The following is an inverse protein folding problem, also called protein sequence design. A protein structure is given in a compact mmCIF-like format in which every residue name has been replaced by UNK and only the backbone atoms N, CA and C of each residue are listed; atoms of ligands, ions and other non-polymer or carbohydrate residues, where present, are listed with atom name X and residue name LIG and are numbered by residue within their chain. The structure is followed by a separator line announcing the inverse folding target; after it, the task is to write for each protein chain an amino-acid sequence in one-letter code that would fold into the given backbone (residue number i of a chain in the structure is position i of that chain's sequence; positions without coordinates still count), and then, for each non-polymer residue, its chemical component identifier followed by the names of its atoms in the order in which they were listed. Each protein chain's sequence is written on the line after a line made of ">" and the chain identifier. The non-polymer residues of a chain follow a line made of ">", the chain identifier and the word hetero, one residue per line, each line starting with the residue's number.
data_IF_753447974515
#
_entry.id   IF_753447974515
#
_cell.length_a   1.000
_cell.length_b   1.000
_cell.length_c   1.000
_cell.angle_alpha   90.00
_cell.angle_beta   90.00
_cell.angle_gamma   90.00
#
_symmetry.space_group_name_H-M   'P 1'
#
loop_
_entity.id
_entity.type
_entity.pdbx_description
1 polymer ?
#
# COMPACT_ATOMS: atom_id res chain seq x y z
N UNK A 1 -36.16 0.16 -2.50
CA UNK A 1 -35.38 0.64 -2.37
C UNK A 1 -34.74 1.80 -3.66
N UNK A 2 -34.99 2.72 -3.75
CA UNK A 2 -35.15 3.38 -4.87
C UNK A 2 -33.77 3.43 -5.46
N UNK A 3 -33.64 2.72 -6.76
CA UNK A 3 -32.86 3.14 -8.09
C UNK A 3 -31.92 4.27 -8.03
N UNK A 4 -30.70 4.75 -7.90
CA UNK A 4 -29.65 5.68 -8.29
C UNK A 4 -28.91 5.46 -9.36
N UNK A 5 -29.43 5.50 -10.52
CA UNK A 5 -28.46 5.95 -12.28
C UNK A 5 -27.39 6.48 -11.72
N UNK A 6 -25.80 5.56 -12.24
CA UNK A 6 -24.82 6.32 -12.18
C UNK A 6 -24.97 7.87 -13.17
N UNK A 7 -24.11 8.65 -12.88
CA UNK A 7 -24.35 10.11 -14.13
C UNK A 7 -23.62 8.53 -15.35
N UNK A 8 -23.73 9.37 -16.49
CA UNK A 8 -22.77 9.38 -17.55
C UNK A 8 -21.08 9.88 -17.15
N UNK A 9 -21.44 10.78 -16.54
CA UNK A 9 -20.02 11.56 -16.65
C UNK A 9 -19.73 12.14 -15.08
N UNK A 10 -18.44 12.29 -14.93
CA UNK A 10 -17.89 12.87 -13.62
C UNK A 10 -16.69 14.08 -13.71
N UNK A 11 -16.55 15.01 -13.08
CA UNK A 11 -15.54 15.25 -12.97
C UNK A 11 -14.27 15.05 -12.51
N UNK A 12 -14.53 13.74 -11.63
CA UNK A 12 -13.65 13.15 -10.50
C UNK A 12 -14.22 11.74 -10.29
N UNK A 13 -13.08 10.42 -10.60
CA UNK A 13 -13.62 9.60 -9.99
C UNK A 13 -11.93 8.95 -9.29
N UNK A 14 -12.69 8.60 -8.36
CA UNK A 14 -11.20 8.05 -7.16
C UNK A 14 -11.76 6.22 -7.37
N UNK A 15 -10.89 5.82 -8.03
CA UNK A 15 -10.83 4.34 -7.73
C UNK A 15 -9.62 3.71 -6.34
N UNK A 16 -10.34 3.22 -5.67
CA UNK A 16 -9.76 2.38 -4.33
C UNK A 16 -10.50 3.48 -3.13
N UNK A 17 -11.22 2.57 -2.27
CA UNK A 17 -11.65 3.44 -1.07
C UNK A 17 -10.66 2.86 0.18
N UNK A 18 -9.66 2.14 -0.11
CA UNK A 18 -8.84 1.94 1.12
C UNK A 18 -7.80 2.90 1.84
N UNK A 19 -6.73 2.93 2.52
CA UNK A 19 -6.50 3.95 3.45
C UNK A 19 -6.35 4.97 2.42
N UNK A 20 -5.60 4.89 1.22
CA UNK A 20 -4.86 6.08 0.17
C UNK A 20 -6.00 6.72 0.07
N UNK A 21 -7.10 6.24 -0.44
CA UNK A 21 -7.84 6.96 -0.98
C UNK A 21 -9.09 7.65 -0.11
N UNK A 22 -9.41 7.09 0.87
CA UNK A 22 -10.04 7.63 2.49
C UNK A 22 -9.28 9.15 2.42
N UNK A 23 -7.76 8.65 2.77
CA UNK A 23 -6.84 9.67 2.77
C UNK A 23 -7.00 11.04 1.83
N UNK A 24 -7.06 11.10 0.49
CA UNK A 24 -7.54 11.74 -0.57
C UNK A 24 -9.21 12.44 -0.41
N UNK A 25 -9.95 11.34 0.07
CA UNK A 25 -11.21 12.48 0.39
C UNK A 25 -11.22 12.98 1.79
N UNK A 26 -10.47 12.55 2.85
CA UNK A 26 -10.52 12.79 4.03
C UNK A 26 -10.11 14.77 4.06
N UNK A 27 -8.95 14.45 3.14
CA UNK A 27 -8.01 15.97 3.22
C UNK A 27 -8.75 16.95 1.92
N UNK A 28 -9.41 16.19 0.99
CA UNK A 28 -10.00 17.00 0.34
C UNK A 28 -11.41 18.03 0.80
N UNK A 29 -11.73 17.11 2.00
CA UNK A 29 -12.48 17.69 2.68
C UNK A 29 -12.34 18.92 3.80
N UNK A 30 -11.18 18.82 4.79
CA UNK A 30 -10.41 19.11 5.26
C UNK A 30 -10.18 20.40 4.26
N UNK A 31 -9.82 20.75 3.61
CA UNK A 31 -9.32 21.64 2.29
C UNK A 31 -10.29 22.46 1.66
N UNK A 32 -11.83 21.80 1.98
CA UNK A 32 -12.61 23.01 1.00
C UNK A 32 -12.67 22.21 0.08
N UNK A 33 -11.83 21.44 -0.97
CA UNK A 33 -12.03 21.40 -2.27
C UNK A 33 -12.97 19.80 -2.46
N UNK A 34 -13.53 19.35 -1.55
CA UNK A 34 -14.25 17.89 -1.59
C UNK A 34 -15.54 18.64 -2.35
N UNK A 35 -16.21 19.88 -1.96
CA UNK A 35 -17.21 20.21 -2.13
C UNK A 35 -17.74 20.96 -3.76
N UNK A 36 -16.45 21.12 -4.16
CA UNK A 36 -16.17 21.46 -5.95
C UNK A 36 -16.20 20.15 -6.41
N UNK A 37 -15.96 19.08 -5.69
CA UNK A 37 -15.15 18.04 -6.62
C UNK A 37 -17.03 16.99 -6.59
N UNK A 38 -17.43 17.47 -5.70
CA UNK A 38 -18.94 16.70 -5.70
C UNK A 38 -20.05 17.43 -6.08
N UNK A 39 -19.98 18.71 -6.47
CA UNK A 39 -20.47 19.75 -7.42
C UNK A 39 -20.63 19.00 -8.70
N UNK A 40 -19.27 19.42 -9.18
CA UNK A 40 -18.73 18.65 -10.20
C UNK A 40 -19.16 17.22 -10.91
N UNK A 41 -19.48 16.81 -9.77
CA UNK A 41 -19.49 14.96 -10.11
C UNK A 41 -18.60 14.29 -9.55
N UNK A 42 -18.01 13.92 -8.28
CA UNK A 42 -17.36 13.02 -7.67
C UNK A 42 -18.38 11.26 -7.46
N UNK A 43 -17.24 10.63 -8.05
CA UNK A 43 -17.56 9.36 -8.11
C UNK A 43 -16.44 8.06 -7.02
N UNK A 44 -16.52 7.72 -6.25
CA UNK A 44 -15.45 6.76 -5.53
C UNK A 44 -16.06 5.23 -5.81
N UNK A 45 -15.16 4.91 -6.64
CA UNK A 45 -15.28 3.28 -6.88
C UNK A 45 -14.37 2.35 -6.19
N UNK A 46 -15.06 0.75 -5.79
CA UNK A 46 -13.86 0.26 -4.96
C UNK A 46 -14.79 -1.12 -4.70
N UNK A 47 -13.34 -2.31 -5.24
CA UNK A 47 -13.73 -3.28 -5.34
C UNK A 47 -14.35 -4.36 -4.04
N UNK A 48 -13.53 -3.82 -3.76
CA UNK A 48 -14.15 -4.17 -2.00
C UNK A 48 -16.14 -3.70 -1.60
N UNK A 49 -16.73 -4.72 -0.86
CA UNK A 49 -17.96 -3.98 -0.29
C UNK A 49 -17.88 -3.05 1.04
N UNK A 50 -16.89 -2.68 1.91
CA UNK A 50 -16.33 -2.17 2.94
C UNK A 50 -15.17 -1.17 2.65
N UNK A 51 -15.20 0.55 3.13
CA UNK A 51 -14.07 0.78 2.71
C UNK A 51 -13.12 0.89 3.90
N UNK A 52 -12.53 1.96 4.05
CA UNK A 52 -11.35 2.83 4.84
C UNK A 52 -10.15 1.34 5.32
N UNK A 53 -10.34 0.25 5.67
CA UNK A 53 -9.42 -0.74 6.14
C UNK A 53 -8.15 -1.47 4.79
N UNK A 54 -8.69 -1.19 3.71
CA UNK A 54 -8.44 -1.91 2.77
C UNK A 54 -7.65 -3.41 2.84
N UNK A 55 -6.53 -4.22 2.75
CA UNK A 55 -5.78 -5.19 2.45
C UNK A 55 -5.16 -4.92 5.04
N UNK A 56 -4.92 -3.78 5.21
CA UNK A 56 -4.10 -3.64 5.99
C UNK A 56 -4.61 -4.16 7.40
N UNK A 57 -5.92 -4.01 7.33
CA UNK A 57 -6.69 -4.37 8.68
C UNK A 57 -7.06 -6.01 8.78
N UNK A 58 -6.45 -6.79 7.65
CA UNK A 58 -5.75 -8.22 7.72
C UNK A 58 -4.84 -8.98 8.31
N UNK A 59 -4.02 -7.87 8.25
CA UNK A 59 -1.93 -8.58 8.81
C UNK A 59 -2.25 -8.36 10.19
N UNK A 60 -2.15 -9.95 11.12
CA UNK A 60 -1.77 -9.61 12.11
C UNK A 60 -0.32 -9.63 12.42
N UNK A 61 0.44 -8.76 12.17
CA UNK A 61 1.30 -7.69 13.05
C UNK A 61 1.12 -6.32 13.18
N UNK A 62 2.33 -5.66 14.03
CA UNK A 62 2.09 -4.29 14.48
C UNK A 62 2.51 -3.47 13.89
N UNK A 63 2.04 -2.20 14.21
CA UNK A 63 2.07 -1.43 12.66
C UNK A 63 3.39 -1.06 12.87
N UNK A 64 4.22 -0.43 11.75
CA UNK A 64 5.28 0.81 11.74
C UNK A 64 5.27 1.93 11.94
N UNK A 65 4.65 2.57 13.32
CA UNK A 65 3.87 3.91 13.15
C UNK A 65 3.41 3.49 14.69
N UNK A 66 3.84 4.68 15.69
CA UNK A 66 2.69 4.75 17.36
C UNK A 66 0.95 4.74 16.68
N UNK A 67 0.03 4.51 17.49
CA UNK A 67 -0.88 4.39 17.51
C UNK A 67 -1.58 6.10 17.55
N UNK A 68 -0.71 7.32 17.92
CA UNK A 68 -1.14 8.41 17.68
C UNK A 68 -1.16 8.77 16.39
N UNK A 69 -0.37 8.39 15.88
CA UNK A 69 0.13 8.82 14.12
C UNK A 69 -1.06 8.33 13.42
N UNK A 70 -2.18 7.40 13.76
CA UNK A 70 -3.54 7.04 13.00
C UNK A 70 -4.20 7.89 13.92
N UNK A 71 -4.71 8.31 14.79
CA UNK A 71 -5.20 9.00 15.45
C UNK A 71 -5.16 10.39 15.29
N UNK A 72 -3.92 11.16 14.74
CA UNK A 72 -3.45 12.74 14.30
C UNK A 72 -4.39 12.41 12.74
N UNK A 73 -4.60 11.32 12.03
CA UNK A 73 -5.17 11.41 10.88
C UNK A 73 -6.65 11.82 10.61
N UNK A 74 -7.18 11.68 12.37
CA UNK A 74 -8.81 11.83 12.46
C UNK A 74 -9.41 13.27 13.24
N UNK A 75 -8.13 13.54 13.80
CA UNK A 75 -8.32 14.73 14.82
C UNK A 75 -8.50 16.09 13.95
N UNK A 76 -8.37 16.36 12.95
CA UNK A 76 -8.67 18.12 12.48
C UNK A 76 -9.87 17.96 12.49
N UNK A 77 -9.94 19.36 13.20
CA UNK A 77 -11.42 20.03 13.46
C UNK A 77 -12.24 19.97 12.74
N UNK A 78 -12.31 20.30 11.44
CA UNK A 78 -12.96 19.86 10.28
C UNK A 78 -13.88 18.78 10.09
N UNK A 79 -13.06 17.00 10.81
CA UNK A 79 -13.43 15.82 10.60
C UNK A 79 -14.12 15.25 12.36
N UNK A 80 -14.13 16.39 13.16
CA UNK A 80 -14.51 16.21 14.41
C UNK A 80 -15.73 15.93 14.11
N UNK A 81 -16.71 16.41 13.89
CA UNK A 81 -18.25 16.45 14.27
C UNK A 81 -18.78 15.33 13.47
N UNK A 82 -18.15 14.91 12.21
CA UNK A 82 -18.53 13.63 11.66
C UNK A 82 -17.66 12.59 12.40
N UNK A 83 -16.59 12.17 13.31
CA UNK A 83 -16.11 11.42 13.51
C UNK A 83 -16.36 11.51 15.41
N UNK A 84 -17.23 12.06 15.56
CA UNK A 84 -17.69 11.76 17.70
C UNK A 84 -18.00 10.43 17.48
N UNK A 85 -18.93 9.73 17.12
CA UNK A 85 -18.91 8.65 17.20
C UNK A 85 -17.64 7.48 17.77
N UNK A 86 -16.64 7.68 16.84
CA UNK A 86 -15.93 7.06 17.49
C UNK A 86 -15.16 6.59 18.67
N UNK A 87 -15.44 7.80 19.51
CA UNK A 87 -15.01 7.67 21.18
C UNK A 87 -15.94 6.59 21.69
N UNK A 88 -16.77 5.59 21.25
CA UNK A 88 -16.88 4.70 21.69
C UNK A 88 -16.54 3.37 20.65
N UNK A 89 -15.85 3.17 19.65
CA UNK A 89 -15.20 2.39 19.00
C UNK A 89 -14.04 1.51 20.05
N UNK A 90 -14.43 0.39 20.26
CA UNK A 90 -12.97 -0.63 20.82
C UNK A 90 -11.67 0.33 20.44
N UNK A 91 -11.37 0.30 18.79
CA UNK A 91 -10.32 0.37 18.32
C UNK A 91 -9.66 1.93 18.51
N UNK A 92 -10.14 2.80 18.11
CA UNK A 92 -10.19 4.10 18.72
C UNK A 92 -9.98 4.14 20.25
N UNK A 93 -10.52 3.53 20.93
CA UNK A 93 -10.47 3.48 22.57
C UNK A 93 -8.70 2.85 22.70
N UNK A 94 -8.28 1.74 22.17
CA UNK A 94 -6.61 1.18 22.60
C UNK A 94 -5.85 1.97 21.85
N UNK A 95 -5.99 2.52 20.70
CA UNK A 95 -4.94 3.82 20.74
C UNK A 95 -4.91 4.60 21.73
N UNK A 96 -6.07 5.31 21.82
CA UNK A 96 -6.01 6.33 22.85
C UNK A 96 -5.32 5.84 24.03
N UNK A 97 -5.32 4.35 24.30
CA UNK A 97 -4.81 4.10 26.32
C UNK A 97 -3.31 3.83 25.52
N UNK A 98 -2.40 3.55 24.64
CA UNK A 98 -1.66 3.28 24.26
C UNK A 98 -0.88 4.25 23.05
N UNK A 99 -0.78 5.76 23.28
CA UNK A 99 -0.98 6.82 22.00
C UNK A 99 0.54 6.61 21.53
N UNK A 100 1.29 5.90 22.20
CA UNK A 100 3.02 5.88 22.05
C UNK A 100 3.28 4.18 21.16
N UNK A 101 2.77 3.66 21.85
CA UNK A 101 2.92 2.04 21.56
C UNK A 101 2.62 1.86 20.03
N UNK A 102 3.14 0.73 19.00
CA UNK A 102 3.12 0.21 18.04
C UNK A 102 1.85 -0.41 17.76
N UNK A 103 0.27 -0.20 17.60
CA UNK A 103 -0.98 -0.98 17.56
C UNK A 103 -0.64 -2.39 16.36
N UNK A 104 -1.28 -3.61 16.78
CA UNK A 104 -1.90 -4.46 15.77
C UNK A 104 -2.73 -3.66 14.34
N UNK A 105 -2.22 -3.80 13.53
CA UNK A 105 -2.87 -3.22 11.96
C UNK A 105 -4.46 -4.21 12.02
N UNK A 106 -4.42 -4.92 12.59
CA UNK A 106 -5.35 -5.32 13.01
C UNK A 106 -7.06 -4.16 13.61
N UNK A 107 -6.42 -3.48 14.73
CA UNK A 107 -7.28 -2.27 15.27
C UNK A 107 -6.90 -1.45 14.14
N UNK A 108 -6.07 -1.07 13.67
CA UNK A 108 -5.81 0.16 12.94
C UNK A 108 -7.51 -0.17 11.45
N UNK A 109 -6.97 -1.28 11.39
CA UNK A 109 -7.90 -1.28 10.31
C UNK A 109 -9.42 -1.12 10.58
N UNK A 110 -9.70 -1.79 11.82
CA UNK A 110 -10.80 -1.81 12.73
C UNK A 110 -11.43 -0.18 12.34
N UNK A 111 -10.32 0.72 13.10
CA UNK A 111 -10.46 2.00 13.21
C UNK A 111 -11.03 2.63 11.96
N UNK A 112 -10.03 2.65 11.04
CA UNK A 112 -9.49 2.76 9.51
C UNK A 112 -11.44 2.75 8.88
N UNK A 113 -11.82 1.82 8.80
CA UNK A 113 -12.70 1.71 8.60
C UNK A 113 -14.17 2.04 9.20
N UNK A 114 -14.46 2.03 10.56
CA UNK A 114 -15.47 3.18 11.00
C UNK A 114 -15.15 4.47 10.40
N UNK A 115 -14.20 4.65 10.88
CA UNK A 115 -14.17 6.43 10.36
C UNK A 115 -14.35 6.81 8.97
N UNK A 116 -14.32 5.95 7.81
CA UNK A 116 -13.94 5.91 6.60
C UNK A 116 -15.81 5.51 6.45
N UNK A 117 -16.64 5.12 7.06
CA UNK A 117 -17.69 4.17 6.70
C UNK A 117 -18.48 5.65 7.50
N UNK A 118 -18.64 6.25 8.35
CA UNK A 118 -18.78 7.70 8.81
C UNK A 118 -18.48 8.82 7.80
N UNK A 119 -17.63 8.66 7.27
CA UNK A 119 -17.33 9.95 6.72
C UNK A 119 -18.22 9.11 5.04
N UNK A 120 -18.18 8.63 4.73
CA UNK A 120 -18.72 8.18 3.31
C UNK A 120 -20.32 8.52 3.17
N UNK A 121 -20.97 7.84 4.16
CA UNK A 121 -22.53 8.47 4.87
C UNK A 121 -22.30 9.82 5.11
N UNK A 122 -21.80 10.91 5.48
CA UNK A 122 -21.75 12.07 5.53
C UNK A 122 -21.64 12.52 4.01
N UNK A 123 -20.55 12.31 3.52
CA UNK A 123 -20.50 12.55 2.40
C UNK A 123 -21.42 12.46 1.02
N UNK A 124 -21.82 10.90 1.05
CA UNK A 124 -22.84 10.39 0.48
C UNK A 124 -24.53 11.77 0.95
N UNK A 125 -24.94 11.42 2.34
CA UNK A 125 -26.04 12.43 2.39
C UNK A 125 -26.09 14.45 2.28
N UNK A 126 -25.25 14.62 2.71
CA UNK A 126 -24.64 16.00 2.40
C UNK A 126 -23.85 16.94 1.32
N UNK A 127 -23.29 16.14 0.92
CA UNK A 127 -22.72 16.47 -0.61
C UNK A 127 -22.94 16.15 -2.20
N UNK A 128 -23.23 14.87 -2.08
CA UNK A 128 -23.88 13.68 -3.05
C UNK A 128 -22.93 13.78 -3.85
N UNK A 129 -21.74 12.86 -3.13
CA UNK A 129 -20.50 12.13 -3.50
C UNK A 129 -21.02 10.68 -3.93
N UNK A 130 -21.29 9.99 -5.24
CA UNK A 130 -21.52 9.23 -5.49
C UNK A 130 -20.96 7.97 -5.55
N UNK A 131 -20.90 6.80 -4.62
CA UNK A 131 -20.00 5.28 -4.14
C UNK A 131 -20.76 4.18 -4.79
N UNK A 132 -19.72 3.38 -5.59
CA UNK A 132 -19.88 2.01 -6.11
C UNK A 132 -18.86 1.09 -5.55
N UNK A 133 -19.50 0.61 -4.52
CA UNK A 133 -18.57 -0.62 -4.40
C UNK A 133 -18.71 -2.00 -4.54
N UNK A 134 -18.22 -2.60 -4.31
CA UNK A 134 -18.12 -4.40 -5.12
C UNK A 134 -18.41 -4.16 -6.44
N UNK A 135 -17.63 -3.04 -6.65
CA UNK A 135 -17.32 -2.68 -8.54
C UNK A 135 -16.01 -2.40 -8.36
N UNK A 136 -15.32 -3.01 -10.16
CA UNK A 136 -13.63 -2.95 -10.59
C UNK A 136 -14.03 -1.95 -11.50
N UNK A 137 -12.98 -1.54 -11.40
CA UNK A 137 -12.74 -0.35 -12.99
C UNK A 137 -11.45 -1.71 -13.42
N UNK A 138 -12.44 -2.15 -14.61
CA UNK A 138 -11.39 -3.38 -15.49
C UNK A 138 -10.93 -2.45 -17.03
N UNK A 139 -11.29 -1.52 -17.23
CA UNK A 139 -10.37 -1.06 -18.60
C UNK A 139 -10.34 0.90 -18.13
N UNK A 140 -9.45 1.36 -18.07
CA UNK A 140 -9.49 2.89 -18.66
C UNK A 140 -8.58 3.71 -20.32
N UNK A 141 -9.66 4.34 -20.96
CA UNK A 141 -8.69 4.48 -22.14
C UNK A 141 -8.93 6.35 -21.88
N UNK A 142 -7.90 6.63 -22.00
CA UNK A 142 -7.27 8.04 -22.05
C UNK A 142 -7.95 8.57 -23.84
N UNK A 143 -8.67 9.59 -23.50
CA UNK A 143 -9.26 9.83 -24.73
C UNK A 143 -8.15 11.50 -25.50
N UNK A 144 -8.25 12.23 -26.40
CA UNK A 144 -8.05 12.75 -26.65
C UNK A 144 -7.60 14.63 -26.44
N UNK A 145 -9.10 14.32 -25.57
CA UNK A 145 -9.14 15.82 -25.32
C UNK A 145 -8.86 15.76 -23.57
N UNK A 146 -8.17 14.86 -23.28
CA UNK A 146 -7.58 14.93 -22.28
C UNK A 146 -8.57 14.10 -20.74
N UNK A 147 -9.58 13.37 -21.32
CA UNK A 147 -10.97 13.07 -20.32
C UNK A 147 -10.25 11.45 -20.12
N UNK A 148 -11.01 10.91 -19.64
CA UNK A 148 -10.99 9.58 -19.73
C UNK A 148 -12.49 8.52 -19.46
N UNK A 149 -12.19 7.35 -20.36
CA UNK A 149 -13.77 6.99 -20.37
C UNK A 149 -13.47 5.49 -19.50
N UNK A 150 -14.11 4.99 -18.44
CA UNK A 150 -13.55 3.75 -17.77
C UNK A 150 -15.02 2.66 -18.11
N UNK A 151 -14.10 1.86 -17.76
CA UNK A 151 -15.54 0.48 -17.80
C UNK A 151 -15.38 -0.24 -16.59
N UNK A 152 -16.68 -0.24 -15.70
CA UNK A 152 -16.79 -0.41 -14.28
C UNK A 152 -17.69 -2.13 -14.65
N UNK A 153 -17.31 -2.77 -13.78
CA UNK A 153 -17.89 -4.07 -13.19
C UNK A 153 -18.43 -4.48 -12.21
N UNK A 154 -19.48 -4.50 -11.83
CA UNK A 154 -20.09 -5.38 -10.70
C UNK A 154 -20.91 -6.80 -10.91
N UNK A 155 -20.25 -7.91 -9.96
CA UNK A 155 -20.88 -8.95 -10.77
C UNK A 155 -20.54 -8.97 -12.06
N UNK A 156 -22.17 -9.57 -12.96
CA UNK A 156 -21.93 -9.66 -14.50
C UNK A 156 -22.39 -8.66 -14.98
N UNK A 157 -22.65 -7.58 -14.46
CA UNK A 157 -22.98 -6.13 -14.86
C UNK A 157 -21.85 -5.15 -15.39
N UNK A 158 -21.90 -4.55 -16.88
CA UNK A 158 -20.81 -3.71 -16.91
C UNK A 158 -21.54 -2.16 -17.65
N UNK A 159 -20.90 -1.38 -16.99
CA UNK A 159 -21.30 0.03 -17.47
C UNK A 159 -20.00 0.79 -18.07
N UNK A 160 -20.40 1.51 -18.73
CA UNK A 160 -19.39 2.70 -19.24
C UNK A 160 -19.73 4.39 -18.99
N UNK A 161 -18.59 4.85 -18.16
CA UNK A 161 -18.39 6.64 -17.67
C UNK A 161 -17.70 7.63 -18.26
N UNK A 162 -17.41 7.86 -18.19
CA UNK A 162 -16.80 9.58 -18.65
C UNK A 162 -16.18 10.19 -17.19
N UNK A 163 -14.79 10.29 -16.82
CA UNK A 163 -14.15 11.24 -15.90
C UNK A 163 -13.38 11.91 -16.40
N UNK A 164 -13.72 13.46 -16.12
CA UNK A 164 -12.54 14.53 -16.20
C UNK A 164 -11.54 13.76 -15.74
N UNK A 165 -10.85 13.43 -14.45
CA UNK A 165 -9.60 13.41 -13.84
C UNK A 165 -10.12 11.87 -12.86
N UNK A 166 -8.83 11.42 -12.79
CA UNK A 166 -8.40 9.97 -11.76
C UNK A 166 -7.84 10.22 -11.33
N UNK A 167 -8.02 9.56 -9.25
CA UNK A 167 -7.01 9.15 -8.74
C UNK A 167 -7.11 7.46 -8.52
N UNK A 168 -6.06 7.07 -9.01
CA UNK A 168 -5.77 5.85 -8.86
C UNK A 168 -4.97 4.85 -7.83
N UNK A 169 -6.36 4.34 -6.51
CA UNK A 169 -4.95 4.19 -5.31
C UNK A 169 -6.08 2.46 -4.93
N UNK A 170 -5.71 2.20 -6.05
CA UNK A 170 -6.30 0.56 -6.64
C UNK A 170 -5.34 -0.80 -5.38
N UNK A 171 -4.26 -0.04 -4.77
CA UNK A 171 -3.74 -1.14 -3.98
C UNK A 171 -2.26 -1.65 -4.68
N UNK A 172 -1.41 -2.81 -4.04
CA UNK A 172 -1.05 -3.37 -4.61
C UNK A 172 -0.83 -5.04 -4.27
N UNK A 173 -0.09 -5.56 -5.46
CA UNK A 173 -0.05 -7.33 -5.06
C UNK A 173 1.01 -8.23 -5.33
N UNK A 174 1.34 -8.98 -4.64
CA UNK A 174 2.87 -9.38 -5.44
C UNK A 174 2.91 -10.96 -6.20
N UNK A 175 3.79 -10.17 -7.29
CA UNK A 175 3.67 -11.20 -8.43
C UNK A 175 4.82 -12.26 -8.19
N UNK A 176 4.62 -13.70 -8.37
CA UNK A 176 5.75 -14.52 -8.09
C UNK A 176 7.06 -13.96 -9.41
N UNK A 177 5.91 -13.75 -10.33
CA UNK A 177 7.18 -12.97 -11.92
C UNK A 177 8.07 -12.15 -11.52
N UNK A 178 7.78 -11.32 -10.21
CA UNK A 178 8.96 -10.33 -9.89
C UNK A 178 10.14 -10.63 -9.02
N UNK A 179 9.49 -11.88 -8.44
CA UNK A 179 10.71 -12.53 -7.31
C UNK A 179 11.34 -13.31 -8.52
N UNK A 180 10.77 -14.10 -9.84
CA UNK A 180 11.63 -14.59 -10.59
C UNK A 180 12.75 -13.59 -11.20
N UNK A 181 12.14 -12.14 -11.75
CA UNK A 181 12.89 -11.47 -12.53
C UNK A 181 13.94 -10.99 -11.38
N UNK A 182 13.92 -10.58 -10.37
CA UNK A 182 14.62 -9.79 -9.25
C UNK A 182 15.88 -11.17 -8.68
N UNK A 183 15.71 -12.50 -9.02
CA UNK A 183 16.59 -13.73 -8.97
C UNK A 183 17.40 -13.66 -10.00
N UNK A 184 16.62 -13.59 -10.79
CA UNK A 184 17.58 -13.61 -12.80
C UNK A 184 18.43 -12.38 -12.32
N UNK A 185 18.14 -11.21 -12.08
CA UNK A 185 18.86 -10.12 -12.10
C UNK A 185 20.39 -10.53 -11.04
N UNK A 186 20.87 -11.96 -10.42
CA UNK A 186 21.58 -12.33 -9.84
C UNK A 186 21.88 -13.57 -9.95
N UNK A 187 21.73 -13.92 -11.30
CA UNK A 187 22.19 -15.31 -12.32
C UNK A 187 21.55 -16.52 -10.93
N UNK A 188 20.05 -16.56 -10.66
CA UNK A 188 19.60 -17.25 -9.48
C UNK A 188 18.26 -17.65 -10.52
N UNK A 189 17.60 -18.71 -10.22
CA UNK A 189 16.54 -19.16 -11.39
C UNK A 189 15.96 -20.46 -10.19
N UNK A 190 14.95 -20.11 -9.60
CA UNK A 190 14.02 -20.98 -9.34
C UNK A 190 13.67 -22.12 -10.05
N UNK A 191 13.85 -23.59 -9.71
CA UNK A 191 13.68 -25.21 -10.02
C UNK A 191 12.46 -25.01 -10.60
N UNK A 192 11.54 -25.63 -11.67
CA UNK A 192 10.42 -25.41 -11.93
C UNK A 192 9.70 -26.76 -10.76
N UNK A 193 10.31 -27.37 -10.42
CA UNK A 193 9.58 -28.36 -9.68
C UNK A 193 10.23 -28.44 -8.15
N UNK A 194 10.99 -26.88 -7.56
CA UNK A 194 11.79 -26.73 -6.53
C UNK A 194 10.60 -26.59 -5.43
N UNK A 195 10.97 -24.92 -4.95
CA UNK A 195 10.51 -24.42 -3.91
C UNK A 195 9.15 -24.19 -4.04
N UNK A 196 7.94 -24.20 -3.36
CA UNK A 196 6.57 -23.29 -2.94
C UNK A 196 6.93 -22.13 -2.94
N UNK A 197 6.70 -21.35 -3.65
CA UNK A 197 6.55 -19.93 -3.24
C UNK A 197 4.84 -19.11 -2.66
N UNK A 198 5.24 -18.79 -1.51
CA UNK A 198 4.07 -18.21 -0.77
C UNK A 198 4.44 -16.60 -0.89
N UNK A 199 3.29 -14.98 -0.74
CA UNK A 199 3.84 -14.11 -0.76
C UNK A 199 3.63 -13.59 0.55
N UNK A 200 4.29 -12.73 1.29
CA UNK A 200 4.35 -11.82 2.36
C UNK A 200 2.79 -11.23 2.63
N UNK A 201 2.00 -11.25 1.65
CA UNK A 201 0.98 -10.53 1.95
C UNK A 201 0.06 -11.15 2.26
N UNK A 202 -0.20 -12.85 1.90
CA UNK A 202 -0.61 -14.13 2.26
C UNK A 202 -0.79 -14.21 3.11
N UNK A 203 0.47 -14.59 3.71
CA UNK A 203 1.43 -14.97 5.29
C UNK A 203 0.75 -14.18 6.53
N UNK A 204 0.84 -13.06 6.00
CA UNK A 204 1.07 -11.91 6.94
C UNK A 204 -0.72 -11.74 7.77
N UNK A 205 -1.73 -11.73 6.32
CA UNK A 205 -3.12 -12.15 7.35
C UNK A 205 -3.33 -13.82 7.89
N UNK A 206 -2.91 -14.36 8.17
CA UNK A 206 -3.21 -15.61 8.76
C UNK A 206 -2.57 -15.30 10.48
N UNK A 207 -2.92 -15.92 10.82
CA UNK A 207 -2.77 -16.03 12.34
C UNK A 207 -1.91 -16.97 12.95
N UNK A 208 -1.25 -17.47 13.88
CA UNK A 208 -0.38 -18.34 14.13
C UNK A 208 -0.67 -20.02 14.27
N UNK A 209 -2.16 -19.99 14.72
CA UNK A 209 -2.74 -21.50 14.39
C UNK A 209 -3.07 -22.11 12.87
N UNK A 210 -3.43 -20.98 11.86
CA UNK A 210 -3.72 -20.89 10.32
C UNK A 210 -2.21 -20.89 9.84
N UNK A 211 -0.40 -20.45 10.13
CA UNK A 211 0.41 -20.91 9.88
C UNK A 211 0.56 -22.62 10.47
N UNK A 212 0.19 -22.68 11.29
CA UNK A 212 0.64 -24.03 11.57
C UNK A 212 0.01 -25.50 11.25
N UNK A 213 -1.47 -24.69 10.58
CA UNK A 213 -1.93 -25.81 9.98
C UNK A 213 -1.39 -25.81 8.61
N UNK A 214 -1.30 -24.67 7.74
CA UNK A 214 -0.47 -24.85 6.47
C UNK A 214 0.52 -25.27 6.14
N UNK A 215 1.58 -25.51 7.55
CA UNK A 215 2.77 -25.57 7.55
C UNK A 215 3.11 -27.07 8.44
N UNK A 216 2.01 -27.52 8.96
CA UNK A 216 2.20 -28.64 9.59
C UNK A 216 2.93 -29.64 9.29
N UNK A 217 2.48 -30.28 7.90
CA UNK A 217 2.82 -31.43 7.77
C UNK A 217 4.35 -31.26 6.51
N UNK A 218 4.80 -29.85 6.49
CA UNK A 218 5.64 -29.68 5.78
C UNK A 218 7.31 -28.85 7.24
N UNK A 219 7.19 -29.11 8.03
CA UNK A 219 7.79 -28.91 9.07
C UNK A 219 8.83 -30.13 9.61
N UNK A 220 9.47 -31.02 8.40
CA UNK A 220 9.78 -32.03 8.77
C UNK A 220 11.68 -31.90 9.18
N UNK A 221 12.85 -32.67 9.50
CA UNK A 221 13.87 -32.69 9.12
C UNK A 221 14.49 -32.41 8.11
N UNK A 222 15.03 -31.29 7.71
CA UNK A 222 15.99 -30.86 6.56
C UNK A 222 14.46 -29.81 5.55
N UNK A 223 13.57 -29.92 5.71
CA UNK A 223 13.08 -28.97 5.33
C UNK A 223 13.46 -27.27 5.28
N UNK A 224 13.48 -26.54 4.33
CA UNK A 224 14.04 -25.39 4.12
C UNK A 224 12.52 -24.29 4.31
N UNK A 225 12.99 -23.44 4.99
CA UNK A 225 11.80 -22.35 5.06
C UNK A 225 12.90 -20.75 4.73
N UNK A 226 12.52 -20.72 3.41
CA UNK A 226 13.40 -19.31 3.31
C UNK A 226 12.59 -17.63 3.18
N UNK A 227 12.68 -17.07 3.34
CA UNK A 227 12.18 -15.55 3.41
C UNK A 227 12.83 -14.33 2.15
N UNK A 228 12.41 -14.27 1.58
CA UNK A 228 13.49 -13.25 0.43
C UNK A 228 12.88 -11.69 0.89
N UNK A 229 13.56 -10.91 1.53
CA UNK A 229 13.04 -9.54 1.27
C UNK A 229 14.05 -9.05 2.66
N UNK A 230 14.28 -7.48 2.86
CA UNK A 230 15.35 -7.20 3.57
C UNK A 230 14.82 -5.93 4.04
N UNK A 231 13.28 -5.83 4.68
CA UNK A 231 12.42 -4.71 5.36
C UNK A 231 11.68 -5.35 6.10
N UNK A 232 10.26 -4.50 6.77
CA UNK A 232 9.42 -4.60 7.64
C UNK A 232 8.74 -5.81 7.49
N UNK A 233 8.39 -6.20 5.97
CA UNK A 233 7.34 -7.42 5.95
C UNK A 233 7.77 -9.00 5.77
N UNK A 234 9.62 -8.74 5.80
CA UNK A 234 9.74 -9.66 5.65
C UNK A 234 10.23 -9.97 6.82
N UNK A 235 11.03 -8.94 7.65
CA UNK A 235 11.25 -9.12 9.53
C UNK A 235 10.02 -9.73 10.22
N UNK A 236 8.64 -9.19 9.81
CA UNK A 236 7.65 -10.04 10.33
C UNK A 236 7.12 -11.12 10.09
N UNK A 237 7.77 -11.60 8.82
CA UNK A 237 7.63 -13.21 8.61
C UNK A 237 8.19 -13.89 8.98
N UNK A 238 9.30 -13.18 9.18
CA UNK A 238 10.44 -14.11 10.12
C UNK A 238 10.05 -14.53 11.41
N UNK A 239 9.72 -13.26 12.17
CA UNK A 239 8.72 -13.22 13.43
C UNK A 239 8.00 -14.82 13.50
N UNK A 240 6.42 -14.27 12.36
CA UNK A 240 5.60 -15.04 12.88
C UNK A 240 5.45 -16.44 12.79
N UNK A 241 6.75 -16.77 11.44
CA UNK A 241 6.71 -18.18 10.60
C UNK A 241 8.15 -18.98 12.62
N UNK A 242 8.83 -17.82 13.00
CA UNK A 242 9.61 -19.12 13.92
C UNK A 242 8.73 -18.94 15.33
N UNK A 243 7.85 -18.10 15.54
CA UNK A 243 6.71 -17.97 16.60
C UNK A 243 6.04 -19.34 16.39
N UNK A 244 5.77 -19.13 15.45
CA UNK A 244 4.45 -20.22 15.43
C UNK A 244 4.59 -21.71 15.09
N UNK A 245 5.64 -21.82 14.21
CA UNK A 245 6.78 -23.40 13.49
C UNK A 245 7.53 -23.81 14.69
N UNK A 246 8.14 -23.03 15.61
CA UNK A 246 9.27 -23.61 16.82
C UNK A 246 8.38 -24.46 17.38
N UNK A 247 7.07 -24.66 17.93
CA UNK A 247 6.38 -25.85 18.73
C UNK A 247 6.29 -27.09 17.47
N UNK A 248 6.55 -26.91 16.11
CA UNK A 248 6.75 -28.14 15.33
C UNK A 248 8.03 -28.75 14.90
N UNK A 249 9.21 -27.73 15.65
CA UNK A 249 10.40 -28.21 15.36
C UNK A 249 11.42 -27.62 14.60
N UNK A 250 10.70 -26.02 13.99
CA UNK A 250 10.87 -25.47 12.92
C UNK A 250 12.98 -24.98 13.12
N UNK A 251 13.82 -25.46 12.69
CA UNK A 251 15.21 -25.03 13.00
C UNK A 251 15.58 -23.91 12.78
N UNK A 252 15.88 -23.71 11.58
CA UNK A 252 16.11 -22.44 10.72
C UNK A 252 15.35 -21.75 10.06
N UNK A 253 15.52 -20.77 9.43
CA UNK A 253 15.20 -20.12 8.60
C UNK A 253 15.97 -19.23 7.66
N UNK A 254 16.11 -18.87 6.46
CA UNK A 254 17.15 -18.11 5.67
C UNK A 254 16.38 -17.31 5.48
N UNK A 255 17.50 -16.08 5.54
CA UNK A 255 17.09 -14.79 5.01
C UNK A 255 17.64 -14.40 4.10
N UNK A 256 17.06 -14.30 2.47
CA UNK A 256 17.63 -13.79 1.63
C UNK A 256 17.28 -12.12 1.07
N UNK A 257 18.60 -11.37 1.22
CA UNK A 257 17.97 -10.12 1.37
C UNK A 257 19.41 -9.17 0.30
N UNK A 258 18.84 -8.01 -0.64
CA UNK A 258 19.86 -7.72 -1.70
C UNK A 258 20.98 -6.25 -0.57
N UNK A 259 20.34 -5.83 -0.11
CA UNK A 259 20.85 -4.81 0.28
C UNK A 259 20.85 -4.77 2.53
N UNK A 260 22.11 -4.33 2.93
CA UNK A 260 22.09 -4.01 3.80
C UNK A 260 21.07 -3.76 5.14
N UNK A 261 20.65 -4.39 6.00
CA UNK A 261 19.30 -4.48 6.53
C UNK A 261 19.39 -3.36 7.51
N UNK A 262 18.87 -2.63 7.34
CA UNK A 262 18.45 -1.38 8.38
C UNK A 262 17.78 -1.18 9.53
N UNK A 263 17.96 -0.18 10.42
CA UNK A 263 17.62 -0.31 11.93
C UNK A 263 17.00 1.51 11.94
N UNK A 264 16.25 1.67 12.64
CA UNK A 264 15.29 2.81 12.63
C UNK A 264 16.21 3.24 14.23
N UNK A 265 16.62 4.32 14.02
CA UNK A 265 16.76 5.19 15.61
C UNK A 265 16.24 6.64 15.06
N UNK A 266 15.84 6.76 16.56
CA UNK A 266 15.62 8.26 16.66
C UNK A 266 16.63 9.26 16.75
N UNK A 267 17.44 8.91 16.78
CA UNK A 267 18.98 10.07 16.65
C UNK A 267 20.56 9.02 16.25
N UNK A 268 21.00 9.48 15.76
CA UNK A 268 22.83 8.90 15.75
C UNK A 268 23.08 8.58 17.34
N UNK A 269 22.97 9.23 18.39
CA UNK A 269 23.69 8.83 19.51
C UNK A 269 22.91 8.09 19.90
N UNK A 270 21.51 7.36 19.57
CA UNK A 270 20.91 6.47 19.86
C UNK A 270 21.39 5.12 19.68
N UNK A 271 21.95 5.11 18.08
CA UNK A 271 22.14 4.38 17.08
C UNK A 271 23.45 3.82 17.71
N UNK A 272 24.62 4.94 17.80
CA UNK A 272 25.66 4.05 18.59
C UNK A 272 25.65 3.43 19.94
N UNK A 273 24.86 4.45 21.04
CA UNK A 273 24.77 4.09 21.91
C UNK A 273 24.02 1.99 21.76
N UNK A 274 23.60 2.14 20.83
CA UNK A 274 23.46 0.40 20.64
C UNK A 274 24.32 -0.17 19.80
N UNK A 275 25.50 0.03 19.38
CA UNK A 275 26.52 -0.02 18.70
C UNK A 275 26.36 -0.78 17.46
N UNK A 276 25.41 0.52 16.94
CA UNK A 276 25.20 0.58 15.06
C UNK A 276 26.22 1.01 14.99
N UNK A 277 26.65 0.94 13.45
CA UNK A 277 27.52 1.86 12.32
C UNK A 277 26.52 2.95 11.21
N UNK A 278 26.65 4.19 11.72
CA UNK A 278 25.60 5.20 11.05
C UNK A 278 26.57 6.07 10.92
N UNK A 279 26.64 5.80 8.79
CA UNK A 279 27.30 6.74 7.89
C UNK A 279 25.85 8.16 7.69
N UNK A 280 26.49 9.52 8.71
CA UNK A 280 25.82 10.33 8.95
C UNK A 280 25.51 11.16 7.78
N UNK A 281 26.01 11.18 6.87
CA UNK A 281 25.67 11.85 5.42
C UNK A 281 24.96 10.80 4.68
N UNK A 282 24.27 9.73 4.81
CA UNK A 282 23.87 8.62 3.88
C UNK A 282 22.59 8.20 4.48
N UNK A 283 22.56 7.93 6.09
CA UNK A 283 21.74 7.30 7.15
C UNK A 283 21.05 8.48 7.69
N UNK A 284 21.38 9.72 8.00
CA UNK A 284 20.54 10.50 8.84
C UNK A 284 19.91 11.44 7.50
N UNK A 285 18.33 11.83 8.10
CA UNK A 285 17.52 12.12 7.39
C UNK A 285 17.76 13.72 8.15
N UNK A 286 18.43 14.42 7.09
CA UNK A 286 18.46 15.79 7.20
C UNK A 286 17.25 17.09 7.74
N UNK A 287 16.23 16.66 7.79
CA UNK A 287 15.02 16.98 7.93
C UNK A 287 14.80 16.93 9.68
N UNK A 288 15.25 15.40 9.98
CA UNK A 288 14.33 15.16 11.11
C UNK A 288 15.81 14.97 12.26
N UNK A 289 16.63 14.45 11.99
CA UNK A 289 18.08 13.93 12.45
C UNK A 289 17.99 12.68 12.86
N UNK A 290 17.28 11.69 12.49
CA UNK A 290 16.60 10.22 12.86
C UNK A 290 17.61 9.46 11.95
N UNK A 291 18.19 8.37 12.37
CA UNK A 291 18.47 7.62 11.51
C UNK A 291 17.25 6.27 10.64
N UNK A 292 17.86 6.06 9.27
CA UNK A 292 17.25 5.25 8.83
C UNK A 292 15.64 5.98 8.44
N UNK A 293 14.99 7.07 8.76
CA UNK A 293 13.83 7.27 9.37
C UNK A 293 12.89 6.38 7.95
N UNK A 294 13.14 6.50 6.96
CA UNK A 294 12.15 5.91 5.30
C UNK A 294 12.44 4.31 5.91
N UNK A 295 13.62 3.67 5.75
CA UNK A 295 13.91 2.22 5.53
C UNK A 295 14.17 1.94 6.57
N UNK A 296 14.56 2.05 7.72
CA UNK A 296 14.46 1.39 8.78
C UNK A 296 13.36 0.95 9.31
N UNK A 297 13.94 -0.63 9.59
CA UNK A 297 12.90 -1.71 10.68
C UNK A 297 12.57 -0.26 11.69
N UNK A 298 11.42 -0.29 11.96
CA UNK A 298 10.79 -0.09 13.64
C UNK A 298 9.53 -1.16 14.31
N UNK A 299 9.99 -0.71 15.34
CA UNK A 299 8.90 -1.71 16.53
C UNK A 299 9.58 -3.42 16.72
N UNK A 300 8.84 -3.94 16.65
CA UNK A 300 8.45 -5.58 16.69
C UNK A 300 9.79 -5.70 16.01
N UNK A 301 9.54 -5.31 13.87
CA UNK A 301 10.13 -5.41 12.96
C UNK A 301 11.88 -5.03 13.72
N UNK A 302 12.44 -4.16 14.11
CA UNK A 302 13.64 -3.38 14.44
C UNK A 302 14.29 -4.53 15.85
N UNK A 303 12.97 -4.91 16.87
CA UNK A 303 13.32 -5.76 17.97
C UNK A 303 14.16 -7.22 16.85
N UNK A 304 13.44 -8.21 15.89
CA UNK A 304 13.42 -9.25 15.64
C UNK A 304 15.03 -8.63 14.58
N UNK A 305 14.95 -7.73 14.07
CA UNK A 305 16.06 -7.40 13.10
C UNK A 305 17.50 -7.20 13.65
N UNK A 306 17.28 -6.88 15.06
CA UNK A 306 18.40 -6.65 16.22
C UNK A 306 18.74 -7.61 16.65
N UNK A 307 17.95 -8.83 16.89
CA UNK A 307 18.25 -9.86 17.21
C UNK A 307 18.82 -11.15 16.15
N UNK A 308 18.30 -11.13 15.31
CA UNK A 308 19.01 -12.06 13.98
C UNK A 308 20.47 -11.24 13.26
N UNK A 309 19.70 -9.97 13.48
CA UNK A 309 21.62 -9.36 13.21
C UNK A 309 22.88 -9.70 14.30
N UNK A 310 22.90 -9.35 15.51
CA UNK A 310 23.47 -9.59 16.89
C UNK A 310 23.99 -11.39 17.09
N UNK A 311 22.56 -11.64 17.09
CA UNK A 311 22.53 -13.36 17.70
C UNK A 311 22.00 -14.42 16.77
N UNK A 312 21.53 -14.27 15.06
CA UNK A 312 21.15 -15.10 14.60
C UNK A 312 20.19 -15.94 15.05
N UNK A 313 19.38 -15.59 15.81
CA UNK A 313 17.97 -16.03 16.66
C UNK A 313 16.59 -14.71 16.29
N UNK A 314 15.73 -15.47 15.75
CA UNK A 314 14.51 -14.87 16.38
C UNK A 314 13.78 -15.11 18.19
N UNK A 315 14.45 -14.03 18.92
CA UNK A 315 13.69 -14.14 20.15
C UNK A 315 12.55 -14.02 20.67
N UNK A 316 12.63 -14.87 21.74
CA UNK A 316 11.25 -15.98 22.21
C UNK A 316 11.24 -17.38 21.28
N UNK A 317 11.95 -17.60 20.53
CA UNK A 317 11.83 -19.15 19.78
C UNK A 317 13.62 -19.53 19.58
N UNK A 318 13.19 -21.06 19.64
CA UNK A 318 14.75 -21.60 19.05
C UNK A 318 15.52 -21.72 17.57
N UNK A 319 14.52 -20.79 16.84
CA UNK A 319 14.60 -20.90 15.84
C UNK A 319 15.28 -20.02 14.96
N UNK A 320 16.78 -20.72 14.42
CA UNK A 320 17.95 -19.67 13.77
C UNK A 320 17.61 -19.10 13.03
N UNK A 321 18.29 -17.45 12.60
CA UNK A 321 18.31 -17.33 11.15
C UNK A 321 20.23 -16.89 10.30
N UNK A 322 19.90 -17.83 9.12
CA UNK A 322 20.92 -17.61 7.87
C UNK A 322 20.56 -16.21 7.37
N UNK A 323 21.82 -15.13 7.56
CA UNK A 323 21.55 -14.30 6.55
C UNK A 323 22.64 -14.59 4.93
N UNK A 324 21.53 -14.37 3.75
CA UNK A 324 22.30 -14.38 2.63
C UNK A 324 22.14 -13.19 1.62
N UNK A 325 23.39 -12.13 1.41
CA UNK A 325 23.14 -11.28 0.83
C UNK A 325 23.16 -11.66 -0.93
N UNK A 326 22.79 -11.51 -1.60
CA UNK A 326 22.29 -11.39 -2.92
C UNK A 326 23.61 -10.57 -3.26
N UNK A 327 24.06 -9.92 -2.92
CA UNK A 327 25.69 -8.93 -3.40
C UNK A 327 26.72 -9.82 -3.61
N UNK A 328 26.72 -10.45 -2.19
CA UNK A 328 27.97 -11.41 -1.83
C UNK A 328 28.58 -12.18 -3.28
N UNK A 329 29.82 -12.35 -3.75
CA UNK A 329 30.30 -13.17 -4.56
C UNK A 329 30.70 -14.07 -4.49
N UNK A 330 31.07 -14.48 -2.90
CA UNK A 330 31.99 -15.89 -2.49
C UNK A 330 31.73 -16.82 -2.76
N UNK A 331 32.57 -17.82 -3.19
CA UNK A 331 31.47 -18.86 -3.80
C UNK A 331 30.93 -19.99 -2.79
N UNK A 332 31.34 -19.97 -1.70
CA UNK A 332 30.50 -20.44 -0.94
C UNK A 332 28.69 -19.84 -0.54
N UNK A 333 28.74 -18.54 -0.39
CA UNK A 333 27.65 -17.76 -0.39
C UNK A 333 26.89 -18.14 -1.78
N UNK A 334 27.31 -18.43 -3.01
CA UNK A 334 26.62 -18.29 -4.40
C UNK A 334 26.14 -20.07 -4.40
N UNK A 335 27.37 -21.22 -3.94
CA UNK A 335 26.39 -22.44 -3.33
C UNK A 335 25.11 -22.40 -2.62
N UNK A 336 25.21 -21.51 -1.90
CA UNK A 336 24.46 -21.86 -0.45
C UNK A 336 22.82 -20.95 -1.47
N UNK A 337 23.05 -19.68 -2.30
CA UNK A 337 22.05 -19.41 -2.88
C UNK A 337 21.14 -20.07 -3.96
N UNK A 338 22.10 -20.87 -4.72
CA UNK A 338 22.12 -21.81 -5.66
C UNK A 338 21.38 -23.10 -4.58
N UNK A 339 21.05 -23.89 -4.33
CA UNK A 339 21.07 -24.79 -3.13
C UNK A 339 19.53 -24.39 -2.75
N UNK A 340 19.38 -22.87 -2.07
CA UNK A 340 17.78 -22.24 -1.63
C UNK A 340 17.01 -21.89 -3.15
N UNK A 341 17.67 -21.87 -4.15
CA UNK A 341 16.55 -21.97 -5.08
C UNK A 341 16.02 -23.17 -5.80
N UNK A 342 16.78 -24.48 -5.70
CA UNK A 342 16.64 -25.17 -6.58
C UNK A 342 15.68 -26.73 -5.55
N UNK A 343 15.93 -26.34 -4.46
CA UNK A 343 15.92 -27.47 -3.48
C UNK A 343 14.38 -27.29 -3.54
N UNK A 344 13.95 -28.74 -3.00
CA UNK A 344 12.85 -28.33 -2.20
C UNK A 344 12.09 -27.72 -1.03
N UNK A 345 11.32 -26.79 -0.75
CA UNK A 345 11.39 -26.00 0.62
C UNK A 345 10.23 -24.89 0.12
N UNK A 346 10.15 -24.34 0.97
CA UNK A 346 9.13 -23.06 0.79
C UNK A 346 9.92 -21.60 1.11
N UNK A 347 9.34 -21.24 -0.12
CA UNK A 347 9.88 -19.61 -0.43
C UNK A 347 8.58 -18.53 0.57
N UNK A 348 9.17 -17.54 0.64
CA UNK A 348 8.02 -16.63 1.08
C UNK A 348 8.46 -15.54 0.32
N UNK A 349 8.16 -14.61 -0.89
CA UNK A 349 8.24 -12.87 -1.04
C UNK A 349 8.31 -12.36 -0.33
N UNK A 350 8.89 -11.41 0.30
CA UNK A 350 8.22 -10.24 0.56
C UNK A 350 9.19 -8.79 0.33
N UNK A 351 9.23 -8.95 -1.14
CA UNK A 351 10.28 -7.93 -2.28
C UNK A 351 9.51 -6.92 -2.80
N UNK A 352 8.47 -6.51 -2.03
CA UNK A 352 7.44 -6.03 -1.93
C UNK A 352 6.12 -5.60 -2.73
N UNK A 353 5.46 -4.56 -3.50
CA UNK A 353 4.17 -4.95 -3.64
C UNK A 353 4.02 -4.23 -5.18
N UNK A 354 3.89 -4.99 -6.25
CA UNK A 354 3.09 -4.38 -7.70
C UNK A 354 2.03 -3.66 -7.75
N UNK A 355 1.77 -2.66 -8.46
CA UNK A 355 0.47 -1.97 -8.62
C UNK A 355 -0.67 -2.94 -9.01
N UNK A 356 -1.69 -2.85 -8.89
CA UNK A 356 -3.09 -3.01 -8.88
C UNK A 356 -3.74 -2.24 -10.29
N UNK A 357 -3.55 -2.43 -11.33
CA UNK A 357 -3.88 -1.83 -12.53
C UNK A 357 -4.71 -2.23 -13.20
N UNK A 358 -5.85 -1.39 -13.92
CA UNK A 358 -6.59 -1.68 -15.07
C UNK A 358 -5.97 -1.60 -16.58
N UNK A 359 -6.49 -2.37 -17.26
CA UNK A 359 -6.20 -2.12 -18.77
C UNK A 359 -6.11 -1.13 -19.00
N UNK A 360 -5.52 -0.16 -19.58
CA UNK A 360 -5.14 1.27 -19.71
C UNK A 360 -5.12 1.30 -21.02
N UNK A 361 -5.45 2.20 -21.99
CA UNK A 361 -5.63 2.39 -23.44
C UNK A 361 -5.36 3.86 -23.81
N UNK A 362 -4.82 4.24 -24.97
CA UNK A 362 -5.00 5.38 -25.64
C UNK A 362 -6.39 5.43 -26.39
N UNK A 363 -6.81 6.43 -26.82
CA UNK A 363 -8.29 6.78 -27.82
C UNK A 363 -7.80 5.99 -28.96
N UNK A 364 -6.78 5.78 -29.71
CA UNK A 364 -6.57 5.23 -30.61
C UNK A 364 -6.94 3.15 -30.81
N UNK A 365 -6.85 2.98 -29.46
CA UNK A 365 -7.26 1.56 -28.75
C UNK A 365 -5.71 0.85 -28.51
N UNK A 366 -4.64 1.49 -28.83
CA UNK A 366 -2.97 1.06 -28.73
C UNK A 366 -3.01 1.09 -26.53
N UNK A 367 -2.14 -0.08 -26.13
CA UNK A 367 -1.74 -0.24 -24.69
C UNK A 367 -0.86 1.37 -24.35
N UNK A 368 -1.78 2.15 -23.27
CA UNK A 368 -1.11 2.63 -22.53
C UNK A 368 -0.72 2.01 -21.57
N UNK A 369 0.70 2.15 -21.64
CA UNK A 369 1.90 1.51 -20.54
C UNK A 369 2.50 2.52 -19.63
N UNK A 370 2.39 2.53 -18.19
CA UNK A 370 2.65 3.65 -17.40
C UNK A 370 3.93 2.83 -17.09
N UNK A 371 4.83 4.27 -16.77
CA UNK A 371 6.46 3.45 -16.57
C UNK A 371 6.67 3.26 -14.88
N UNK A 372 7.20 2.11 -14.66
CA UNK A 372 7.53 1.76 -13.24
C UNK A 372 9.40 2.11 -12.79
N UNK A 373 9.11 2.52 -11.67
CA UNK A 373 10.35 2.88 -11.15
C UNK A 373 10.80 2.95 -9.50
N UNK A 374 11.64 2.28 -9.34
CA UNK A 374 12.09 1.68 -7.83
C UNK A 374 10.79 0.99 -7.29
N UNK A 375 10.20 -0.06 -7.79
CA UNK A 375 9.35 -0.91 -7.71
C UNK A 375 7.86 -0.48 -7.03
N UNK A 376 7.62 0.57 -8.02
CA UNK A 376 6.27 1.28 -8.02
C UNK A 376 6.22 2.18 -9.14
N UNK A 377 5.26 2.81 -9.38
CA UNK A 377 4.80 3.51 -10.37
C UNK A 377 5.84 4.83 -10.82
N UNK A 378 5.95 4.94 -11.46
CA UNK A 378 6.83 6.33 -11.64
C UNK A 378 5.78 7.59 -12.17
N UNK A 379 6.39 8.99 -10.85
CA UNK A 379 4.75 9.71 -11.09
C UNK A 379 5.76 10.93 -10.54
N UNK A 380 5.12 12.10 -10.94
CA UNK A 380 5.55 13.72 -10.47
C UNK A 380 5.78 14.03 -9.32
N UNK A 381 5.40 15.06 -8.58
CA UNK A 381 5.66 15.27 -7.14
C UNK A 381 4.15 15.71 -6.85
N UNK A 382 3.69 15.56 -7.81
CA UNK A 382 1.86 15.52 -7.42
C UNK A 382 1.42 14.13 -7.73
N UNK A 383 1.89 13.17 -7.70
CA UNK A 383 1.72 11.90 -8.37
C UNK A 383 0.87 11.74 -9.55
N UNK A 384 1.14 12.68 -10.47
CA UNK A 384 0.49 12.62 -12.11
C UNK A 384 1.70 11.53 -12.08
N UNK A 385 0.84 10.21 -12.99
CA UNK A 385 1.77 9.26 -14.00
C UNK A 385 2.49 9.78 -14.70
N UNK A 386 3.32 8.64 -14.80
CA UNK A 386 4.45 9.05 -16.54
C UNK A 386 3.90 7.98 -17.45
N UNK A 387 3.70 8.28 -19.01
CA UNK A 387 3.70 6.89 -19.69
C UNK A 387 5.23 6.13 -19.45
N UNK A 388 5.95 5.10 -20.56
CA UNK A 388 6.60 4.65 -20.89
C UNK A 388 7.77 5.25 -21.09
N UNK A 389 7.43 6.76 -21.94
CA UNK A 389 8.71 7.39 -22.32
C UNK A 389 9.03 8.78 -21.38
N UNK A 390 8.34 8.46 -20.18
CA UNK A 390 8.15 9.74 -19.35
C UNK A 390 7.51 10.42 -19.23
N UNK A 391 6.81 10.47 -20.11
CA UNK A 391 5.77 12.31 -20.25
C UNK A 391 4.60 11.83 -19.22
N UNK A 392 4.30 13.01 -18.61
CA UNK A 392 3.18 12.65 -17.35
C UNK A 392 2.13 12.55 -18.58
N UNK A 393 1.08 11.76 -18.09
CA UNK A 393 -0.82 11.86 -18.27
C UNK A 393 -1.48 12.32 -18.08
N UNK A 394 -1.91 13.48 -18.32
CA UNK A 394 -2.46 14.94 -17.40
C UNK A 394 -3.61 14.11 -16.69
N UNK A 395 -4.07 14.31 -15.91
CA UNK A 395 -5.69 14.06 -15.27
C UNK A 395 -5.47 12.37 -14.57
N UNK A 396 -4.27 12.30 -14.49
CA UNK A 396 -4.11 10.48 -14.00
C UNK A 396 -3.40 10.47 -13.07
N UNK A 397 -3.84 10.58 -11.84
CA UNK A 397 -2.93 10.16 -10.66
C UNK A 397 -3.02 9.03 -9.80
N UNK A 398 -2.12 9.09 -9.04
CA UNK A 398 -2.14 7.81 -8.26
C UNK A 398 -1.01 8.08 -6.95
N UNK A 399 -1.27 7.23 -5.71
CA UNK A 399 -0.36 7.20 -4.77
C UNK A 399 -0.78 6.16 -3.93
N UNK A 400 -0.36 5.57 -2.73
CA UNK A 400 -0.19 4.45 -1.76
C UNK A 400 0.40 3.53 -1.92
N UNK A 401 -0.37 2.01 -1.60
CA UNK A 401 0.95 0.76 -2.01
C UNK A 401 0.61 0.19 -3.28
N UNK A 402 1.88 0.36 -3.94
CA UNK A 402 2.15 -0.59 -5.17
C UNK A 402 2.18 0.70 -6.13
N UNK A 403 1.91 1.51 -5.86
CA UNK A 403 1.87 3.13 -6.46
C UNK A 403 3.03 3.60 -6.36
N UNK A 404 3.52 3.84 -4.53
CA UNK A 404 4.47 4.68 -4.08
C UNK A 404 4.41 5.81 -4.45
N UNK A 405 5.03 6.94 -3.40
CA UNK A 405 5.20 7.99 -3.78
C UNK A 405 7.05 8.55 -3.23
N UNK A 406 7.15 9.02 -4.65
CA UNK A 406 8.84 8.84 -4.43
C UNK A 406 9.15 9.77 -3.31
N UNK A 407 10.42 9.53 -2.75
CA UNK A 407 11.27 10.29 -1.31
C UNK A 407 11.14 11.49 -1.95
N UNK A 408 10.36 12.06 -1.65
CA UNK A 408 10.64 13.80 -1.57
C UNK A 408 11.43 14.70 -0.47
N UNK A 409 12.62 15.60 -0.70
CA UNK A 409 13.15 15.80 -0.13
C UNK A 409 13.04 16.99 1.11
N UNK A 410 11.81 17.47 0.62
CA UNK A 410 10.77 18.35 1.44
C UNK A 410 10.49 17.62 2.16
N UNK A 411 9.88 16.97 2.61
CA UNK A 411 9.18 15.82 3.71
C UNK A 411 10.23 14.75 4.52
N UNK A 412 11.64 15.00 3.95
CA UNK A 412 12.79 14.54 4.61
C UNK A 412 13.09 12.70 4.01
N UNK A 413 14.17 12.38 3.79
CA UNK A 413 14.25 11.05 4.26
C UNK A 413 16.24 11.12 4.10
N UNK A 414 16.55 10.02 4.86
CA UNK A 414 17.44 9.52 4.40
C UNK A 414 18.60 9.50 2.82
N UNK A 415 19.11 10.03 2.46
CA UNK A 415 19.63 9.64 0.84
C UNK A 415 20.25 8.04 0.66
N UNK A 416 20.49 7.10 1.83
CA UNK A 416 20.63 5.61 1.28
C UNK A 416 19.03 4.94 1.35
N UNK A 417 17.97 5.96 1.38
CA UNK A 417 16.79 5.45 1.28
C UNK A 417 16.39 5.32 -0.58
N UNK A 418 16.63 4.41 -1.20
CA UNK A 418 16.31 4.56 -2.95
C UNK A 418 14.94 3.45 -2.99
N UNK A 419 13.91 3.59 -2.23
CA UNK A 419 12.42 3.21 -2.46
C UNK A 419 11.57 4.40 -2.65
N UNK A 420 10.08 3.63 -1.95
CA UNK A 420 8.83 4.79 -2.55
C UNK A 420 8.36 4.24 -0.59
N UNK A 421 8.07 5.92 -0.57
CA UNK A 421 7.13 6.00 0.78
C UNK A 421 6.07 5.24 0.87
N UNK A 422 5.92 4.68 1.64
CA UNK A 422 4.13 3.61 1.72
C UNK A 422 3.98 4.53 3.56
N UNK A 423 2.87 5.29 3.85
CA UNK A 423 2.38 5.93 5.10
C UNK A 423 1.04 6.20 5.33
N UNK A 424 0.03 5.73 5.96
CA UNK A 424 -0.98 6.27 6.33
C UNK A 424 -1.16 7.84 6.56
N UNK A 425 -0.41 8.07 7.53
CA UNK A 425 -0.46 9.80 7.61
C UNK A 425 0.23 10.50 6.25
N UNK A 426 0.71 9.90 5.05
CA UNK A 426 1.22 10.62 4.51
C UNK A 426 0.15 10.76 3.59
N UNK A 427 -0.79 9.75 3.39
CA UNK A 427 -2.02 9.79 2.31
C UNK A 427 -3.08 10.83 2.89
N UNK A 428 -2.95 10.63 4.35
CA UNK A 428 -4.15 11.98 4.86
C UNK A 428 -3.36 13.29 4.93
N UNK A 429 -2.66 14.00 4.43
CA UNK A 429 -2.11 15.14 4.68
C UNK A 429 -1.31 15.59 3.15
N UNK A 430 0.15 15.18 3.32
CA UNK A 430 1.06 16.36 2.42
C UNK A 430 0.87 15.50 0.81
N UNK A 431 1.02 14.36 1.12
CA UNK A 431 0.66 13.45 -0.40
C UNK A 431 -0.60 14.02 -1.49
N UNK A 432 -2.00 13.57 -0.47
CA UNK A 432 -3.33 13.85 -1.10
C UNK A 432 -3.16 14.99 -1.70
N UNK A 433 -2.75 16.32 -0.52
CA UNK A 433 -3.32 17.67 -0.87
C UNK A 433 -2.39 18.20 -2.11
N UNK A 434 -1.21 17.58 -2.44
CA UNK A 434 -0.46 18.24 -4.21
C UNK A 434 -1.29 17.55 -4.88
N UNK A 435 -1.57 16.77 -4.89
CA UNK A 435 -2.57 15.70 -5.73
C UNK A 435 -4.23 16.40 -5.81
N UNK A 436 -4.67 17.29 -5.01
CA UNK A 436 -5.74 17.80 -4.69
C UNK A 436 -5.81 19.44 -5.84
N UNK A 437 -4.39 20.00 -5.37
CA UNK A 437 -4.12 21.22 -6.15
C UNK A 437 -3.92 20.80 -7.52
N UNK A 438 -2.96 19.41 -8.22
CA UNK A 438 -3.23 19.72 -9.80
C UNK A 438 -4.27 19.50 -10.42
N UNK A 439 -5.17 18.61 -9.17
CA UNK A 439 -6.41 18.15 -10.15
C UNK A 439 -7.25 19.28 -10.22
N UNK A 440 -7.66 19.75 -8.98
CA UNK A 440 -8.00 21.50 -9.47
C UNK A 440 -7.64 22.45 -10.14
N UNK A 441 -6.35 22.38 -10.77
CA UNK A 441 -5.76 22.69 -11.67
C UNK A 441 -6.04 22.58 -12.99
N UNK A 442 -6.59 21.25 -13.05
CA UNK A 442 -6.43 20.12 -14.25
C UNK A 442 -7.68 20.83 -14.93
N UNK A 443 -8.91 20.33 -13.63
CA UNK A 443 -10.37 20.56 -14.21
C UNK A 443 -10.83 22.40 -14.55
N UNK A 444 -9.94 23.10 -14.07
CA UNK A 444 -9.96 24.23 -14.11
C UNK A 444 -9.43 24.77 -15.41
N UNK A 445 -8.28 24.42 -15.96
CA UNK A 445 -7.83 24.20 -17.27
C UNK A 445 -8.73 23.87 -18.24
N UNK A 446 -9.58 23.02 -17.64
CA UNK A 446 -10.31 22.21 -19.17
C UNK A 446 -11.75 22.97 -19.16
N UNK A 447 -12.37 23.97 -18.44
CA UNK A 447 -13.95 24.48 -18.38
C UNK A 447 -13.29 25.75 -18.99
N UNK A 448 -13.83 25.33 -20.48
CA UNK A 448 -13.75 26.67 -21.29
C UNK A 448 -15.18 27.21 -21.42
N UNK A 449 -15.86 28.46 -21.01
CA UNK A 449 -16.50 29.03 -20.89
C UNK A 449 -18.11 28.71 -21.48
N UNK A 450 -19.09 27.92 -20.95
CA UNK A 450 -20.31 27.05 -21.38
C UNK A 450 -20.86 27.67 -22.74
N UNK A 451 -21.25 27.11 -23.76
CA UNK A 451 -21.95 27.75 -24.60
C UNK A 451 -23.27 26.50 -24.41
N UNK A 452 -24.44 26.97 -24.17
CA UNK A 452 -25.41 26.21 -23.37
C UNK A 452 -25.98 25.19 -23.74
N UNK A 453 -26.77 23.94 -22.89
CA UNK A 453 -26.82 22.70 -23.24
C UNK A 453 -28.10 22.33 -23.99
N UNK A 454 -28.28 21.43 -25.04
CA UNK A 454 -29.33 20.95 -25.72
C UNK A 454 -29.46 19.47 -25.08
N UNK A 455 -30.97 19.49 -24.43
CA UNK A 455 -30.91 17.55 -23.80
C UNK A 455 -31.01 16.75 -25.32
N UNK A 456 -30.33 15.30 -24.78
CA UNK A 456 -31.29 14.10 -25.06
C UNK A 456 -31.02 13.36 -24.64
N UNK A 457 -31.79 12.60 -23.86
CA UNK A 457 -31.96 11.32 -22.95
C UNK A 457 -31.45 9.90 -23.57
N UNK A 458 -31.06 8.67 -22.74
CA UNK A 458 -31.27 7.78 -22.60
C UNK A 458 -31.32 6.44 -21.89
N UNK A 459 -31.83 5.65 -21.98
CA UNK A 459 -32.36 4.41 -21.10
C UNK A 459 -31.37 4.05 -20.32
N UNK A 460 -32.47 3.40 -19.22
CA UNK A 460 -31.47 2.61 -17.86
C UNK A 460 -31.61 1.51 -17.82
N UNK A 461 -30.62 0.91 -16.87
CA UNK A 461 -30.87 -0.58 -16.61
C UNK A 461 -29.80 -0.33 -15.23
N UNK A 462 -30.47 -1.94 -14.05
CA UNK A 462 -29.85 -1.52 -13.13
C UNK A 462 -28.92 -2.33 -12.24
N UNK A 463 -28.24 -1.65 -11.75
CA UNK A 463 -26.90 -2.66 -10.64
C UNK A 463 -27.63 -2.39 -8.97
N UNK A 464 -26.92 -3.28 -8.19
CA UNK A 464 -27.29 -3.03 -6.57
C UNK A 464 -26.31 -2.39 -6.47
N UNK A 465 -26.78 -1.14 -5.15
CA UNK A 465 -25.53 -0.56 -4.22
C UNK A 465 -26.19 -1.40 -2.79
N UNK A 466 -25.28 -1.42 -1.79
CA UNK A 466 -25.65 -1.96 -0.56
C UNK A 466 -25.58 -0.48 0.27
N UNK A 467 -26.49 -0.27 1.11
CA UNK A 467 -26.95 0.41 1.63
C UNK A 467 -25.50 0.30 3.26
N UNK A 468 -24.73 1.00 3.59
CA UNK A 468 -23.89 0.79 4.59
C UNK A 468 -24.96 0.77 5.87
N UNK A 469 -24.72 -0.10 6.43
CA UNK A 469 -25.64 -0.64 7.67
C UNK A 469 -24.58 0.14 8.90
#
# INVERSE_FOLDING_TARGET
>A
MAEQSLRSNYACVVGGAGPAGMGFLFNAYKTGALASLARDGLLVVDAALAVGRGRLGDYHITANSVGDVFLDCLRDPALLPIFAPLAHSPAFRALQNDPHGAPMLTQVGELLAHASTLFMRYVTEHLGVEVALGTRIEKITAQDDGSFQLALRSGSHGVQIGAGTLVMNLGGRQNREYLNWSLAEQDLHLAHDGPTVYSSDALLSLNPAELVELFGDRVTPGTRFTVVGGSHSAFSILDNLACALDCLGLEQITLLHRAPIRLFFESAEEARAAGYVVDEGMDVCPVSGRVNRSGGLRYRAHQVGTDVLGNGIVSGTRVKVELLCLEDRSPAVRERLAQVCSEDGVIVQAIGYQPCLPALRRANGEPLQVRESKGGLDSDAAGCLRDLNGRPIPGLYSFGLGSGLAANPMLGSERSFDSRIYGVWQFHHDASGRVIEALQEHLASRATPAAQPMESGLDDAPFALSALG
#
